data_IF_208934648838
#
_entry.id   IF_208934648838
#
_cell.length_a   1.000
_cell.length_b   1.000
_cell.length_c   1.000
_cell.angle_alpha   90.00
_cell.angle_beta   90.00
_cell.angle_gamma   90.00
#
_symmetry.space_group_name_H-M   'P 1'
#
loop_
_entity.id
_entity.type
_entity.pdbx_description
1 polymer ?
#
# COMPACT_ATOMS: atom_id res chain seq x y z
N UNK A 1 24.12 12.50 -8.22
CA UNK A 1 23.20 11.68 -7.34
C UNK A 1 22.76 12.95 -6.25
N UNK A 2 21.28 13.68 -5.99
CA UNK A 2 21.00 14.66 -5.13
C UNK A 2 21.08 13.66 -3.93
N UNK A 3 21.67 14.14 -2.28
CA UNK A 3 21.32 13.81 -1.21
C UNK A 3 19.82 13.11 -0.85
N UNK A 4 18.88 13.30 -1.56
CA UNK A 4 17.37 12.54 -1.18
C UNK A 4 17.56 11.64 -2.61
N UNK A 5 18.50 11.74 -3.29
CA UNK A 5 18.68 10.46 -4.63
C UNK A 5 19.37 9.31 -3.25
N UNK A 6 20.62 9.51 -2.57
CA UNK A 6 21.17 8.60 -2.01
C UNK A 6 20.49 8.25 -0.80
N UNK A 7 19.26 8.86 -0.12
CA UNK A 7 18.98 8.40 1.18
C UNK A 7 17.92 7.51 0.51
N UNK A 8 16.89 7.36 -0.53
CA UNK A 8 15.99 7.22 -0.95
C UNK A 8 17.04 5.49 -1.25
N UNK A 9 17.88 5.31 -1.94
CA UNK A 9 18.74 3.88 -2.37
C UNK A 9 18.74 3.55 -1.19
N UNK A 10 19.51 4.03 -0.16
CA UNK A 10 19.75 3.72 1.19
C UNK A 10 18.66 3.12 1.94
N UNK A 11 17.67 3.56 1.78
CA UNK A 11 16.41 2.60 2.91
C UNK A 11 16.03 2.01 2.19
N UNK A 12 16.07 1.81 0.73
CA UNK A 12 15.23 0.62 -0.20
C UNK A 12 16.53 -0.62 0.01
N UNK A 13 17.57 -0.17 0.10
CA UNK A 13 18.28 -0.98 0.42
C UNK A 13 17.93 -2.05 1.74
N UNK A 14 17.76 -1.54 2.58
CA UNK A 14 17.68 -2.06 4.28
C UNK A 14 16.08 -2.00 4.45
N UNK A 15 15.34 -1.71 3.63
CA UNK A 15 14.13 -2.52 4.50
C UNK A 15 13.52 -3.25 3.28
N UNK A 16 12.47 -4.12 4.24
CA UNK A 16 12.14 -5.43 3.61
C UNK A 16 11.57 -5.51 2.26
N UNK A 17 11.68 -6.33 1.07
CA UNK A 17 11.32 -6.76 0.38
C UNK A 17 9.85 -5.87 -0.28
N UNK A 18 9.53 -5.39 -1.26
CA UNK A 18 8.51 -5.22 -1.89
C UNK A 18 7.23 -6.53 -2.31
N UNK A 19 7.80 -7.00 -2.87
CA UNK A 19 7.66 -8.45 -3.62
C UNK A 19 6.84 -8.48 -4.87
N UNK A 20 7.18 -9.11 -6.05
CA UNK A 20 6.07 -8.87 -6.45
C UNK A 20 4.87 -8.43 -7.34
N UNK A 21 3.77 -8.85 -6.00
CA UNK A 21 2.42 -8.40 -6.52
C UNK A 21 2.36 -6.66 -6.26
N UNK A 22 3.13 -6.37 -5.09
CA UNK A 22 2.78 -4.76 -5.10
C UNK A 22 4.00 -4.08 -5.98
N UNK A 23 4.96 -4.61 -6.05
CA UNK A 23 5.62 -4.14 -7.24
C UNK A 23 4.63 -3.94 -8.84
N UNK A 24 4.33 -4.56 -8.80
CA UNK A 24 3.21 -4.98 -10.25
C UNK A 24 2.20 -4.28 -10.09
N UNK A 25 1.44 -3.80 -8.97
CA UNK A 25 0.21 -3.25 -8.76
C UNK A 25 0.65 -1.65 -8.40
N UNK A 26 1.62 -1.33 -8.26
CA UNK A 26 2.21 0.34 -8.03
C UNK A 26 2.43 0.48 -9.56
N UNK A 27 3.35 -0.60 -10.17
CA UNK A 27 3.66 -0.08 -12.01
C UNK A 27 2.25 -0.12 -12.54
N UNK A 28 0.71 -0.70 -12.13
CA UNK A 28 -0.07 -0.58 -12.86
C UNK A 28 -0.76 0.44 -12.75
N UNK A 29 -0.59 0.81 -10.99
CA UNK A 29 -1.24 1.75 -10.71
C UNK A 29 -0.71 3.32 -11.70
N UNK A 30 0.52 3.59 -11.71
CA UNK A 30 1.32 4.48 -12.16
C UNK A 30 1.08 4.77 -14.08
N UNK A 31 0.64 3.59 -14.71
CA UNK A 31 0.59 3.16 -16.00
C UNK A 31 -1.13 3.21 -16.60
N UNK A 32 -1.92 3.40 -15.36
CA UNK A 32 -3.35 3.32 -16.23
C UNK A 32 -4.44 4.48 -15.26
N UNK A 33 -3.78 4.37 -14.23
CA UNK A 33 -5.03 5.41 -13.44
C UNK A 33 -4.33 6.89 -13.41
N UNK A 34 -5.05 7.78 -13.55
CA UNK A 34 -5.35 9.28 -13.48
C UNK A 34 -4.13 9.76 -12.36
N UNK A 35 -4.24 9.42 -11.67
CA UNK A 35 -3.31 10.30 -10.24
C UNK A 35 -2.34 8.99 -10.41
N UNK A 36 -2.20 8.45 -10.39
CA UNK A 36 -0.95 7.41 -10.39
C UNK A 36 -0.18 7.75 -9.29
N UNK A 37 0.57 9.55 -9.10
CA UNK A 37 1.27 9.94 -8.39
C UNK A 37 0.42 9.53 -6.61
N UNK A 38 -0.78 9.80 -6.21
CA UNK A 38 -1.38 9.01 -5.42
C UNK A 38 -0.83 7.83 -4.29
N UNK A 39 -0.45 6.95 -5.48
CA UNK A 39 -0.21 5.67 -4.51
C UNK A 39 1.32 5.63 -3.56
N UNK A 40 0.48 5.18 -3.02
CA UNK A 40 1.98 4.41 -1.71
C UNK A 40 3.03 3.37 -2.15
N UNK A 41 4.27 4.23 -1.57
CA UNK A 41 5.06 3.58 -2.52
C UNK A 41 5.85 2.38 -1.52
N UNK A 42 6.84 1.85 -1.78
CA UNK A 42 6.99 0.66 -0.84
C UNK A 42 7.93 0.94 0.61
N UNK A 43 8.33 2.13 0.37
CA UNK A 43 8.70 2.74 1.59
C UNK A 43 7.23 3.00 2.56
N UNK A 44 6.57 3.74 1.97
CA UNK A 44 5.26 3.92 2.39
C UNK A 44 4.52 2.49 3.67
N UNK A 45 4.64 1.87 2.30
CA UNK A 45 3.53 0.74 2.45
C UNK A 45 4.05 -0.66 3.99
N UNK A 46 5.75 -0.04 3.80
CA UNK A 46 6.63 -1.11 4.21
C UNK A 46 6.56 -0.51 6.11
N UNK A 47 6.18 0.79 6.12
CA UNK A 47 5.97 1.65 7.63
C UNK A 47 4.63 1.49 7.93
N UNK A 48 3.14 1.58 7.02
CA UNK A 48 2.43 1.16 7.83
C UNK A 48 1.72 -0.23 7.93
N UNK A 49 2.55 -1.25 7.23
CA UNK A 49 2.70 -2.61 7.63
C UNK A 49 3.65 -3.20 9.21
N UNK A 50 4.59 -2.10 9.25
CA UNK A 50 5.21 -1.85 10.77
C UNK A 50 4.27 -1.62 11.71
N UNK A 51 3.41 -0.34 11.72
CA UNK A 51 2.89 0.02 12.47
C UNK A 51 1.59 -0.68 12.78
N UNK A 52 1.13 -1.53 12.06
CA UNK A 52 0.27 -2.31 11.91
C UNK A 52 0.91 -3.51 13.05
N UNK A 53 1.41 -4.26 12.71
CA UNK A 53 2.11 -5.32 13.09
C UNK A 53 2.31 -4.43 14.90
N UNK A 54 3.04 -3.61 15.29
CA UNK A 54 3.20 -2.36 16.59
C UNK A 54 1.84 -2.58 17.30
N UNK A 55 0.76 -1.99 16.45
CA UNK A 55 -0.32 -1.75 17.43
C UNK A 55 -1.12 -2.90 17.55
N UNK A 56 -1.07 -4.05 16.68
CA UNK A 56 -1.79 -5.09 16.54
C UNK A 56 -3.19 -4.85 16.37
N UNK A 57 -3.75 -4.11 15.59
CA UNK A 57 -5.56 -3.64 15.70
C UNK A 57 -6.44 -5.18 15.09
N UNK A 58 -7.49 -5.22 15.41
CA UNK A 58 -8.31 -5.94 14.68
C UNK A 58 -9.25 -5.63 13.53
N UNK A 59 -9.16 -4.44 13.28
CA UNK A 59 -9.97 -3.68 12.66
C UNK A 59 -9.07 -2.59 12.31
N UNK A 60 -9.11 -1.92 11.04
CA UNK A 60 -8.17 -1.33 10.21
C UNK A 60 -9.51 -0.09 9.33
N UNK A 61 -9.76 1.21 9.61
CA UNK A 61 -10.49 1.76 8.64
C UNK A 61 -9.83 2.35 7.73
N UNK A 62 -9.64 2.65 6.27
CA UNK A 62 -8.92 3.30 5.57
C UNK A 62 -9.86 4.12 4.64
N UNK A 63 -9.49 5.62 4.55
CA UNK A 63 -10.13 6.57 3.80
C UNK A 63 -9.65 7.04 2.31
N UNK A 64 -10.38 6.80 1.49
CA UNK A 64 -9.57 6.33 0.01
C UNK A 64 -8.46 5.21 -0.37
N UNK A 65 -9.03 4.58 -0.89
CA UNK A 65 -8.76 3.38 -1.78
C UNK A 65 -7.47 3.39 -2.46
N UNK A 66 -7.88 4.18 -3.50
CA UNK A 66 -7.04 4.18 -4.63
C UNK A 66 -7.07 3.14 -5.18
N UNK A 67 -5.75 2.31 -5.20
CA UNK A 67 -5.41 0.99 -6.29
C UNK A 67 -5.52 0.26 -5.27
N UNK A 68 -5.92 0.40 -3.69
CA UNK A 68 -5.91 -0.78 -3.09
C UNK A 68 -4.18 -1.23 -2.45
N UNK A 69 -3.11 -0.52 -2.48
CA UNK A 69 -2.03 -0.63 -2.44
C UNK A 69 -1.47 -0.66 -0.79
N UNK A 70 -1.81 0.50 -0.24
CA UNK A 70 -1.88 0.92 1.44
C UNK A 70 -2.94 -0.62 2.00
N UNK A 71 -3.88 -0.59 1.63
CA UNK A 71 -4.83 -1.64 2.21
C UNK A 71 -4.04 -2.65 2.04
N UNK A 72 -3.55 -3.06 0.67
CA UNK A 72 -3.01 -4.60 1.03
C UNK A 72 -1.38 -4.57 1.92
N UNK A 73 -0.91 -3.50 2.22
CA UNK A 73 0.25 -3.45 3.19
C UNK A 73 -0.14 -3.37 4.25
N UNK A 74 -1.19 -2.84 5.16
CA UNK A 74 -1.70 -2.93 5.75
C UNK A 74 -2.30 -4.01 6.36
N UNK A 75 -2.97 -5.15 5.43
CA UNK A 75 -3.35 -6.63 5.68
C UNK A 75 -2.77 -7.66 5.84
N UNK A 76 -1.33 -7.03 5.24
CA UNK A 76 -0.23 -8.04 5.74
C UNK A 76 0.15 -7.59 7.06
N UNK A 77 0.33 -6.88 7.67
CA UNK A 77 0.65 -6.34 8.91
C UNK A 77 -0.43 -7.06 10.22
N UNK A 78 -1.80 -7.39 9.57
CA UNK A 78 -2.57 -7.84 10.61
C UNK A 78 -2.61 -9.33 10.97
N UNK A 79 -2.97 -9.50 12.00
CA UNK A 79 -3.22 -11.03 12.71
C UNK A 79 -4.08 -12.10 12.42
N UNK A 80 -4.19 -12.70 12.00
CA UNK A 80 -5.80 -13.89 11.83
C UNK A 80 -6.67 -13.33 12.12
N UNK A 81 -7.86 -13.37 11.42
CA UNK A 81 -9.13 -12.69 12.27
C UNK A 81 -8.89 -11.21 11.87
N UNK A 82 -8.19 -10.07 11.57
CA UNK A 82 -8.21 -9.17 11.78
C UNK A 82 -8.82 -8.25 10.57
N UNK A 83 -9.19 -7.38 9.81
CA UNK A 83 -9.88 -6.94 9.13
C UNK A 83 -9.58 -5.18 8.55
N UNK A 84 -9.57 -5.26 7.23
CA UNK A 84 -9.68 -3.64 6.81
C UNK A 84 -10.42 -3.16 6.20
N UNK A 85 -11.16 -2.18 6.40
CA UNK A 85 -12.45 -1.91 5.90
C UNK A 85 -12.15 -0.46 5.51
N UNK A 86 -11.91 -0.27 3.61
CA UNK A 86 -11.63 0.70 3.19
C UNK A 86 -12.51 1.15 1.86
N UNK A 87 -12.81 2.47 1.96
CA UNK A 87 -13.65 3.32 1.15
C UNK A 87 -13.05 4.44 -0.21
N UNK A 88 -13.68 4.39 -0.95
CA UNK A 88 -13.62 4.64 -2.43
C UNK A 88 -14.51 5.83 -2.78
N UNK A 89 -14.49 6.65 -3.16
CA UNK A 89 -15.84 7.44 -4.17
C UNK A 89 -15.68 7.52 -5.60
N UNK A 90 -14.37 7.25 -5.88
CA UNK A 90 -13.83 7.12 -7.57
C UNK A 90 -14.42 6.08 -8.48
N UNK A 91 -15.32 5.69 -9.24
CA UNK A 91 -15.57 4.20 -9.77
C UNK A 91 -14.68 3.60 -10.37
N UNK A 92 -13.71 4.31 -10.39
CA UNK A 92 -12.80 4.07 -11.83
C UNK A 92 -11.16 3.63 -10.64
N UNK A 93 -11.55 3.87 -9.57
CA UNK A 93 -10.60 3.18 -8.60
C UNK A 93 -11.27 2.24 -7.50
N UNK A 94 -13.11 1.97 -7.58
CA UNK A 94 -13.37 0.90 -6.82
C UNK A 94 -13.45 -0.04 -7.81
N UNK A 95 -13.02 0.12 -9.10
CA UNK A 95 -13.47 -1.25 -9.76
C UNK A 95 -12.35 -1.91 -9.96
N UNK A 96 -11.14 -1.21 -9.88
CA UNK A 96 -9.88 -1.89 -9.51
C UNK A 96 -9.28 -2.77 -8.10
N UNK A 97 -9.55 -1.70 -6.94
CA UNK A 97 -9.26 -2.11 -5.67
C UNK A 97 -10.04 -3.47 -5.58
N UNK A 98 -11.55 -3.38 -5.82
CA UNK A 98 -12.64 -4.54 -4.97
C UNK A 98 -11.91 -6.03 -5.85
N UNK A 99 -10.80 -5.89 -6.63
CA UNK A 99 -10.21 -7.06 -7.04
C UNK A 99 -9.42 -7.32 -6.44
N UNK A 100 -8.48 -6.88 -5.57
CA UNK A 100 -7.56 -6.85 -4.82
C UNK A 100 -7.67 -6.88 -3.35
N UNK A 101 -8.96 -6.47 -2.57
CA UNK A 101 -8.87 -6.05 -1.22
C UNK A 101 -10.25 -7.06 -0.37
N UNK A 102 -9.70 -8.06 -0.94
CA UNK A 102 -10.78 -9.09 -0.06
C UNK A 102 -9.42 -9.97 1.11
N UNK A 103 -9.80 -9.27 2.06
CA UNK A 103 -9.35 -9.16 2.73
C UNK A 103 -10.16 -9.78 4.14
#
# INVERSE_FOLDING_TARGET
MTLQEQLDAYILEHIDPEGDYLHQLYRATNIHLLAGRMASGHLQGRLLKMLVRMIRPKNILEVGTFSGYSAICMAEGLEEGGMVYTFEINDEQIGRASCRERV
#
